data_IF_364895945559
#
_entry.id   IF_364895945559
#
_cell.length_a   1.000
_cell.length_b   1.000
_cell.length_c   1.000
_cell.angle_alpha   90.00
_cell.angle_beta   90.00
_cell.angle_gamma   90.00
#
_symmetry.space_group_name_H-M   'P 1'
#
loop_
_entity.id
_entity.type
_entity.pdbx_description
1 polymer ?
#
# COMPACT_ATOMS: atom_id res chain seq x y z
N UNK A 1 -1.45 26.21 -12.95
CA UNK A 1 -0.92 25.81 -11.74
C UNK A 1 -1.40 24.49 -11.56
N UNK A 2 0.55 24.98 -11.84
CA UNK A 2 1.35 23.43 -12.43
C UNK A 2 1.46 22.95 -11.09
N UNK A 3 1.35 23.98 -9.60
CA UNK A 3 2.00 23.65 -8.37
C UNK A 3 1.15 22.10 -7.86
N UNK A 4 0.37 22.38 -8.04
CA UNK A 4 -1.26 21.31 -7.48
C UNK A 4 -0.90 19.70 -8.08
N UNK A 5 0.13 20.15 -9.60
CA UNK A 5 0.42 18.51 -9.84
C UNK A 5 1.18 17.77 -8.96
N UNK A 6 1.74 18.41 -8.11
CA UNK A 6 3.09 17.57 -7.49
C UNK A 6 2.93 17.41 -6.09
N UNK A 7 1.27 17.82 -5.60
CA UNK A 7 1.47 17.48 -4.27
C UNK A 7 1.13 16.17 -4.18
N UNK A 8 1.36 15.87 -2.78
CA UNK A 8 1.34 14.05 -2.54
C UNK A 8 0.02 13.72 -2.00
N UNK A 9 -0.58 12.77 -2.70
CA UNK A 9 -2.03 12.17 -1.94
C UNK A 9 -2.14 11.52 -0.50
N UNK A 10 -2.75 11.86 0.01
CA UNK A 10 -2.66 11.16 1.32
C UNK A 10 -3.72 9.81 0.68
N UNK A 11 -3.27 8.63 1.58
CA UNK A 11 -4.31 7.73 1.57
C UNK A 11 -5.06 7.83 2.60
N UNK A 12 -6.45 6.95 2.89
CA UNK A 12 -6.93 6.14 3.96
C UNK A 12 -6.45 5.23 4.60
N UNK A 13 -6.34 4.96 5.69
CA UNK A 13 -5.57 3.98 5.96
C UNK A 13 -6.03 2.13 5.76
N UNK A 14 -7.64 1.89 5.17
CA UNK A 14 -7.82 0.93 4.38
C UNK A 14 -6.56 0.65 2.71
N UNK A 15 -6.81 2.28 2.53
CA UNK A 15 -6.48 1.62 0.87
C UNK A 15 -4.98 1.66 1.19
N UNK A 16 -4.32 2.39 1.96
CA UNK A 16 -2.60 2.24 2.04
C UNK A 16 -2.62 0.77 2.45
N UNK A 17 -3.27 0.16 3.08
CA UNK A 17 -2.97 -1.12 3.77
C UNK A 17 -2.86 -2.43 2.87
N UNK A 18 -4.17 -2.02 1.77
CA UNK A 18 -4.28 -2.71 0.43
C UNK A 18 -3.31 -2.35 -0.30
N UNK A 19 -2.63 -1.19 -0.49
CA UNK A 19 -1.37 -1.07 -1.49
C UNK A 19 -0.46 -1.94 -1.05
N UNK A 20 -0.49 -1.90 0.74
CA UNK A 20 1.24 -2.52 1.18
C UNK A 20 1.34 -4.09 0.84
N UNK A 21 -0.16 -4.62 0.87
CA UNK A 21 -0.31 -5.89 0.65
C UNK A 21 0.05 -6.20 -0.81
N UNK A 22 -0.48 -5.25 -1.76
CA UNK A 22 -0.52 -5.67 -3.38
C UNK A 22 1.40 -5.69 -3.64
N UNK A 23 2.25 -4.61 -2.50
CA UNK A 23 3.35 -4.42 -3.09
C UNK A 23 4.25 -6.19 -2.78
N UNK A 24 3.66 -6.72 -1.48
CA UNK A 24 4.32 -7.97 -0.46
C UNK A 24 4.11 -8.79 -1.71
N UNK A 25 2.69 -8.87 -2.15
CA UNK A 25 2.32 -10.29 -3.15
C UNK A 25 3.08 -9.79 -4.49
N UNK A 26 3.69 -9.24 -4.85
CA UNK A 26 4.49 -8.77 -6.43
C UNK A 26 5.77 -9.11 -6.03
N UNK A 27 6.59 -8.60 -5.15
CA UNK A 27 7.91 -8.23 -4.81
C UNK A 27 8.41 -9.04 -4.47
N UNK A 28 7.47 -10.16 -2.68
CA UNK A 28 7.99 -10.79 -2.12
C UNK A 28 8.63 -10.30 -0.94
N UNK A 29 9.70 -10.54 -0.19
CA UNK A 29 9.74 -10.30 0.66
C UNK A 29 10.46 -9.22 0.76
N UNK A 30 10.21 -8.01 1.59
CA UNK A 30 10.50 -6.72 1.70
C UNK A 30 10.44 -6.03 3.24
N UNK A 31 11.82 -5.26 3.17
CA UNK A 31 11.56 -4.26 3.93
C UNK A 31 11.18 -3.06 4.24
N UNK A 32 10.46 -2.08 5.20
CA UNK A 32 9.66 -1.03 4.91
C UNK A 32 10.43 -0.02 4.17
N UNK A 33 12.18 0.25 4.21
CA UNK A 33 12.30 1.02 3.34
C UNK A 33 11.83 0.96 1.47
N UNK A 34 12.55 -0.91 1.57
CA UNK A 34 12.30 -1.15 0.14
C UNK A 34 10.71 -1.02 -0.36
N UNK A 35 9.61 -1.28 0.72
CA UNK A 35 8.23 -0.88 0.18
C UNK A 35 8.30 0.70 -0.29
N UNK A 36 8.75 1.56 0.60
CA UNK A 36 8.44 3.01 0.54
C UNK A 36 8.73 3.77 -1.01
N UNK A 37 10.34 3.17 -1.29
CA UNK A 37 10.97 3.09 -2.47
C UNK A 37 10.22 2.70 -3.56
N UNK A 38 9.87 1.37 -3.69
CA UNK A 38 8.91 1.13 -4.67
C UNK A 38 7.53 2.13 -4.98
N UNK A 39 6.98 2.18 -3.73
CA UNK A 39 5.72 2.98 -3.75
C UNK A 39 5.84 4.42 -4.56
N UNK A 40 6.87 4.98 -3.80
CA UNK A 40 7.55 6.41 -4.61
C UNK A 40 7.86 6.09 -6.00
N UNK A 41 8.54 5.38 -6.50
CA UNK A 41 8.60 4.91 -7.87
C UNK A 41 7.48 4.56 -8.76
N UNK A 42 6.67 3.88 -8.29
CA UNK A 42 5.02 3.64 -9.15
C UNK A 42 4.65 4.68 -8.94
N UNK A 43 4.31 5.43 -8.20
CA UNK A 43 3.28 7.00 -8.03
C UNK A 43 3.99 7.78 -8.60
N UNK A 44 5.24 8.03 -8.93
CA UNK A 44 5.67 9.15 -9.59
C UNK A 44 6.09 10.21 -8.28
N UNK A 45 6.50 10.49 -7.07
CA UNK A 45 6.15 10.43 -5.95
C UNK A 45 5.30 11.14 -5.44
N UNK A 46 3.83 10.69 -5.99
CA UNK A 46 2.63 11.10 -5.36
C UNK A 46 2.71 10.67 -4.16
N UNK A 47 3.12 9.22 -3.86
CA UNK A 47 3.12 8.53 -2.51
C UNK A 47 4.14 8.58 -1.87
N UNK A 48 4.16 9.60 -1.03
CA UNK A 48 5.65 10.25 -0.14
C UNK A 48 5.34 9.46 1.27
N UNK A 49 5.41 8.40 1.62
CA UNK A 49 5.43 7.33 2.46
C UNK A 49 6.60 7.48 3.05
N UNK A 50 6.39 7.91 4.70
CA UNK A 50 7.61 8.45 5.37
C UNK A 50 7.45 6.91 6.48
N UNK A 51 8.35 6.57 7.34
CA UNK A 51 8.11 5.82 8.68
C UNK A 51 7.30 5.89 9.02
N UNK A 52 7.04 7.68 9.98
CA UNK A 52 5.74 7.53 10.48
C UNK A 52 4.47 6.76 9.60
N UNK A 53 4.11 7.11 8.83
CA UNK A 53 3.10 6.45 7.92
C UNK A 53 3.25 4.74 8.07
N UNK A 54 4.12 4.27 7.30
CA UNK A 54 3.89 2.78 6.59
C UNK A 54 4.26 1.85 7.64
N UNK A 55 5.10 2.44 9.13
CA UNK A 55 5.11 1.29 10.20
C UNK A 55 3.11 1.20 10.60
N UNK A 56 2.81 2.35 10.93
CA UNK A 56 1.72 1.82 12.01
C UNK A 56 0.77 0.83 10.57
N UNK A 57 1.16 0.82 9.17
CA UNK A 57 0.03 -0.26 8.54
C UNK A 57 0.84 -1.45 9.10
N UNK A 58 2.25 -1.73 8.75
CA UNK A 58 2.84 -2.91 8.78
C UNK A 58 2.39 -3.48 9.76
N UNK A 59 2.67 -2.68 11.15
CA UNK A 59 1.97 -3.37 12.41
C UNK A 59 0.76 -3.62 12.38
N UNK A 60 -0.50 -3.33 12.02
CA UNK A 60 -2.33 -3.63 11.63
C UNK A 60 -1.78 -4.19 10.78
N UNK A 61 -1.07 -4.62 9.90
CA UNK A 61 -1.27 -6.01 9.18
C UNK A 61 -0.93 -7.24 9.31
N UNK A 62 0.40 -6.76 10.22
CA UNK A 62 1.21 -8.12 11.11
C UNK A 62 -0.17 -8.49 11.99
N UNK A 63 -0.75 -7.53 12.63
CA UNK A 63 -1.70 -7.92 13.75
C UNK A 63 -2.78 -8.84 12.56
N UNK A 64 -3.34 -8.27 11.84
CA UNK A 64 -4.44 -9.28 10.88
C UNK A 64 -3.93 -10.76 10.86
N UNK A 65 -2.39 -10.62 11.01
CA UNK A 65 -1.77 -12.14 10.61
C UNK A 65 -2.17 -12.13 8.79
N UNK A 66 -1.62 -10.78 8.12
CA UNK A 66 -1.98 -10.62 6.86
C UNK A 66 -0.32 -10.82 6.36
N UNK A 67 -0.04 -10.29 7.03
CA UNK A 67 2.00 -9.88 6.98
C UNK A 67 2.44 -11.37 8.05
N UNK A 68 3.86 -11.37 7.42
CA UNK A 68 4.99 -11.68 8.70
C UNK A 68 5.88 -10.97 8.16
N UNK A 69 6.95 -10.88 9.61
CA UNK A 69 7.64 -10.09 9.57
C UNK A 69 9.29 -11.16 10.32
N UNK A 70 10.37 -10.97 9.63
CA UNK A 70 11.26 -12.21 9.49
C UNK A 70 12.61 -11.22 10.00
N UNK A 71 12.95 -10.92 10.27
CA UNK A 71 14.70 -10.31 10.69
C UNK A 71 15.55 -11.07 9.76
N UNK A 72 16.46 -10.09 8.79
CA UNK A 72 17.42 -10.30 8.46
C UNK A 72 18.50 -9.59 8.19
N UNK A 73 19.22 -9.50 7.42
CA UNK A 73 20.44 -8.22 6.66
C UNK A 73 20.43 -8.27 5.91
N UNK A 74 20.58 -6.22 5.24
CA UNK A 74 20.46 -5.66 4.23
C UNK A 74 21.77 -5.87 3.32
N UNK A 75 22.22 -5.78 2.52
CA UNK A 75 23.46 -5.40 2.04
C UNK A 75 24.21 -4.77 2.04
N UNK A 76 23.85 -3.44 2.93
CA UNK A 76 24.78 -3.01 3.74
C UNK A 76 25.37 -3.19 5.02
N UNK A 77 24.88 -4.71 5.37
CA UNK A 77 25.19 -5.47 6.40
C UNK A 77 23.86 -5.11 8.02
N UNK A 78 22.92 -4.61 7.33
CA UNK A 78 22.42 -3.71 8.87
C UNK A 78 21.18 -4.93 9.04
N UNK A 79 20.41 -5.02 9.95
CA UNK A 79 19.54 -5.61 10.44
C UNK A 79 18.20 -4.96 10.25
N UNK A 80 17.47 -5.87 9.74
CA UNK A 80 16.29 -5.02 9.01
C UNK A 80 15.25 -6.01 8.93
N UNK A 81 13.53 -5.93 9.34
CA UNK A 81 12.77 -6.98 9.64
C UNK A 81 11.90 -6.93 8.12
N UNK A 82 12.37 -7.94 7.48
CA UNK A 82 11.46 -8.28 6.29
C UNK A 82 9.78 -8.87 6.03
N UNK A 83 9.21 -8.58 5.24
CA UNK A 83 7.81 -8.63 5.63
C UNK A 83 7.70 -9.60 4.34
N UNK A 84 6.73 -10.26 4.72
CA UNK A 84 5.79 -11.59 3.45
C UNK A 84 4.84 -11.17 3.88
N UNK A 85 3.71 -11.64 2.31
CA UNK A 85 1.83 -11.67 2.64
C UNK A 85 2.16 -13.27 3.01
N UNK A 86 1.27 -13.56 3.93
CA UNK A 86 0.54 -14.63 4.56
C UNK A 86 -0.22 -15.25 3.22
N UNK A 87 -0.98 -16.66 3.14
CA UNK A 87 -2.04 -17.15 2.72
C UNK A 87 -3.18 -16.11 2.95
N UNK A 88 -3.64 -16.40 4.37
CA UNK A 88 -4.56 -14.98 4.71
C UNK A 88 -4.61 -13.92 4.35
N UNK A 89 -3.48 -13.53 3.54
CA UNK A 89 -2.95 -11.64 3.29
C UNK A 89 -3.30 -11.53 2.13
N UNK A 90 -3.40 -13.02 1.29
CA UNK A 90 -3.66 -13.02 -0.13
C UNK A 90 -4.75 -13.17 0.09
N UNK A 91 -6.00 -14.43 0.82
CA UNK A 91 -7.38 -13.85 0.93
C UNK A 91 -7.44 -12.57 0.52
N UNK A 92 -6.93 -11.96 2.01
CA UNK A 92 -7.31 -10.64 2.23
C UNK A 92 -7.36 -9.58 1.02
N UNK A 93 -6.18 -9.86 0.60
CA UNK A 93 -5.76 -9.08 -1.03
C UNK A 93 -7.15 -9.32 -2.32
N UNK A 94 -7.01 -10.58 -2.64
CA UNK A 94 -8.45 -10.32 -3.67
C UNK A 94 -9.96 -10.28 -2.71
N UNK A 95 -10.29 -10.31 -1.61
CA UNK A 95 -10.88 -9.78 -1.34
C UNK A 95 -10.98 -8.23 -1.48
N UNK A 96 -10.46 -8.08 -0.56
CA UNK A 96 -10.33 -5.85 -0.55
C UNK A 96 -10.45 -5.49 -1.81
N UNK A 97 -9.34 -6.16 -2.94
CA UNK A 97 -9.05 -5.56 -4.19
C UNK A 97 -10.52 -5.55 -5.32
N UNK A 98 -11.54 -6.57 -4.83
CA UNK A 98 -12.45 -6.49 -5.40
C UNK A 98 -14.01 -5.53 -4.54
N UNK A 99 -13.72 -5.44 -3.27
CA UNK A 99 -14.60 -4.13 -3.08
C UNK A 99 -14.08 -2.80 -3.24
N UNK A 100 -12.58 -2.60 -3.70
CA UNK A 100 -11.98 -1.15 -3.48
C UNK A 100 -12.52 -0.84 -5.21
N UNK A 101 -12.57 -2.31 -6.06
CA UNK A 101 -12.57 -1.68 -7.58
C UNK A 101 -14.44 -1.82 -7.41
N UNK A 102 -15.22 -1.83 -7.00
CA UNK A 102 -16.42 -1.69 -6.83
C UNK A 102 -16.66 -0.01 -6.11
N UNK A 103 -16.52 0.15 -5.10
CA UNK A 103 -16.28 1.41 -4.76
C UNK A 103 -15.98 2.47 -5.44
N UNK A 104 -14.86 2.14 -6.12
CA UNK A 104 -14.06 3.15 -6.61
C UNK A 104 -14.93 3.21 -8.27
N UNK A 105 -15.27 2.67 -8.70
CA UNK A 105 -16.26 2.51 -10.03
C UNK A 105 -17.31 2.98 -9.87
N UNK A 106 -18.28 3.10 -8.45
CA UNK A 106 -18.93 3.51 -8.08
C UNK A 106 -18.75 5.40 -8.14
N UNK A 107 -17.65 5.62 -7.32
CA UNK A 107 -17.42 6.70 -6.63
C UNK A 107 -17.47 7.69 -8.10
N UNK A 108 -17.02 6.59 -8.95
CA UNK A 108 -16.09 7.87 -10.26
C UNK A 108 -17.34 8.03 -11.67
N UNK A 109 -18.43 7.14 -11.47
CA UNK A 109 -19.59 6.90 -11.65
C UNK A 109 -20.37 8.37 -11.12
N UNK A 110 -20.59 8.03 -9.66
CA UNK A 110 -21.08 9.46 -9.45
C UNK A 110 -20.64 10.66 -9.35
N UNK A 111 -19.06 10.89 -9.67
CA UNK A 111 -18.51 12.07 -10.30
C UNK A 111 -18.97 12.61 -11.48
N UNK A 112 -18.56 11.74 -12.36
CA UNK A 112 -18.75 12.08 -13.52
C UNK A 112 -19.82 12.08 -14.07
N UNK A 113 -20.73 11.08 -13.80
CA UNK A 113 -21.96 11.33 -14.28
C UNK A 113 -23.00 12.56 -14.89
N UNK A 114 -23.48 12.92 -15.77
CA UNK A 114 -24.30 14.06 -15.73
C UNK A 114 -25.89 13.74 -14.89
N UNK A 115 -26.03 13.95 -13.67
CA UNK A 115 -27.02 14.61 -12.87
C UNK A 115 -27.85 15.18 -13.79
N UNK A 116 -28.03 15.89 -14.50
CA UNK A 116 -29.70 16.69 -15.40
C UNK A 116 -30.05 15.63 -15.71
N UNK A 117 -29.94 14.65 -16.18
CA UNK A 117 -30.93 13.58 -16.93
C UNK A 117 -31.36 13.03 -16.36
#
# INVERSE_FOLDING_TARGET
MSSEEKQPIQLLQGTLDLIVLRTLASMGAQHAYQIANRLQQISDSLLNLNQGTLYPALVRLEQYGWIKGTWGRTESNREAKYYTITQAGEKALSSETTRWRTMAGLVERLLLEDFQS
#
